data_IF_795682596538
#
_entry.id   IF_795682596538
#
_cell.length_a   1.000
_cell.length_b   1.000
_cell.length_c   1.000
_cell.angle_alpha   90.00
_cell.angle_beta   90.00
_cell.angle_gamma   90.00
#
_symmetry.space_group_name_H-M   'P 1'
#
loop_
_entity.id
_entity.type
_entity.pdbx_description
1 polymer ?
#
# COMPACT_ATOMS: atom_id res chain seq x y z
N UNK A 1 7.62 15.51 -2.53
CA UNK A 1 6.99 14.60 -2.21
C UNK A 1 7.22 13.82 -0.86
N UNK A 2 6.89 13.53 0.19
CA UNK A 2 7.22 12.71 1.37
C UNK A 2 7.34 11.38 1.13
N UNK A 3 7.70 10.55 1.41
CA UNK A 3 7.95 8.63 1.45
C UNK A 3 7.22 8.64 3.08
N UNK A 4 6.56 8.26 3.20
CA UNK A 4 5.89 7.61 4.82
C UNK A 4 6.33 6.50 4.95
N UNK A 5 6.40 6.61 6.33
CA UNK A 5 6.81 4.91 7.23
C UNK A 5 5.57 3.62 6.40
N UNK A 6 6.54 2.94 6.24
CA UNK A 6 6.27 1.45 5.87
C UNK A 6 6.70 0.07 6.79
N UNK A 7 5.63 -0.62 6.92
CA UNK A 7 6.32 -2.02 7.83
C UNK A 7 5.68 -3.05 6.88
N UNK A 8 6.40 -4.17 6.34
CA UNK A 8 6.11 -5.09 5.73
C UNK A 8 5.91 -6.51 6.89
N UNK A 9 5.40 -7.17 7.01
CA UNK A 9 4.72 -8.83 7.25
C UNK A 9 4.84 -9.67 6.20
N UNK A 10 5.89 -10.98 6.31
CA UNK A 10 5.44 -12.18 5.58
C UNK A 10 4.94 -13.23 6.83
N UNK A 11 4.02 -13.66 6.00
CA UNK A 11 2.95 -14.67 6.81
C UNK A 11 2.79 -15.53 6.24
N UNK A 12 4.26 -16.14 5.43
CA UNK A 12 4.08 -17.62 4.43
C UNK A 12 3.32 -17.79 2.81
N UNK A 13 2.26 -17.71 3.55
CA UNK A 13 0.74 -17.55 1.86
C UNK A 13 0.71 -16.36 1.57
N UNK A 14 0.85 -15.37 2.43
CA UNK A 14 0.61 -13.77 2.16
C UNK A 14 1.55 -12.56 2.65
N UNK A 15 1.67 -11.53 1.94
CA UNK A 15 2.27 -10.87 2.87
C UNK A 15 1.56 -9.49 3.68
N UNK A 16 1.92 -8.76 4.24
CA UNK A 16 0.35 -7.50 4.74
C UNK A 16 1.41 -6.12 5.00
N UNK A 17 0.82 -5.37 4.26
CA UNK A 17 2.06 -3.89 4.43
C UNK A 17 0.94 -3.17 5.03
N UNK A 18 1.65 -2.47 6.00
CA UNK A 18 1.31 -0.71 6.43
C UNK A 18 1.96 0.22 6.19
N UNK A 19 1.18 1.44 5.75
CA UNK A 19 2.03 2.42 5.76
C UNK A 19 1.15 3.47 6.23
N UNK A 20 2.25 4.80 7.03
CA UNK A 20 1.44 5.55 7.48
C UNK A 20 1.34 6.79 6.88
N UNK A 21 -0.23 7.59 6.36
CA UNK A 21 -1.25 8.36 5.73
C UNK A 21 -1.63 9.43 6.50
N UNK A 22 -1.04 10.06 7.32
CA UNK A 22 -1.91 10.83 8.53
C UNK A 22 -2.73 12.12 7.24
N UNK A 23 -3.64 12.28 8.01
CA UNK A 23 -4.62 13.31 7.56
C UNK A 23 -4.94 13.17 5.77
N UNK A 24 -4.94 12.42 5.35
CA UNK A 24 -4.99 11.46 4.51
C UNK A 24 -6.82 10.74 4.48
N UNK A 25 -7.43 11.25 2.81
CA UNK A 25 -8.57 11.04 2.76
C UNK A 25 -8.65 9.75 2.09
N UNK A 26 -9.66 8.23 2.57
CA UNK A 26 -9.40 7.07 2.00
C UNK A 26 -9.86 7.72 0.11
N UNK A 27 -10.40 8.38 -0.33
CA UNK A 27 -10.77 8.64 -1.68
C UNK A 27 -9.37 9.30 -2.32
N UNK A 28 -8.02 10.57 -1.53
CA UNK A 28 -7.44 10.99 -2.26
C UNK A 28 -6.21 9.61 -2.17
N UNK A 29 -6.43 8.53 -1.90
CA UNK A 29 -5.13 7.15 -1.99
C UNK A 29 -5.39 6.75 -3.69
N UNK A 30 -4.50 6.41 -3.68
CA UNK A 30 -4.04 5.46 -5.17
C UNK A 30 -3.12 4.62 -4.77
N UNK A 31 -3.29 3.00 -5.07
CA UNK A 31 -2.79 2.01 -4.89
C UNK A 31 -2.42 1.32 -6.58
N UNK A 32 -1.47 0.96 -7.07
CA UNK A 32 -0.86 0.34 -8.22
C UNK A 32 0.20 -0.59 -7.56
N UNK A 33 -0.83 -1.88 -8.28
CA UNK A 33 0.34 -3.06 -7.88
C UNK A 33 1.17 -3.30 -9.76
N UNK A 34 1.47 -3.79 -10.14
CA UNK A 34 2.27 -3.94 -11.12
C UNK A 34 3.54 -5.12 -11.13
N UNK A 35 2.94 -6.67 -11.44
CA UNK A 35 3.88 -7.62 -11.32
C UNK A 35 4.37 -7.76 -9.68
N UNK A 36 5.56 -7.59 -9.03
CA UNK A 36 5.90 -7.31 -7.77
C UNK A 36 6.46 -5.71 -7.73
N UNK A 37 5.77 -4.94 -7.81
CA UNK A 37 5.92 -3.29 -7.19
C UNK A 37 4.29 -3.04 -6.99
N UNK A 38 5.08 -2.62 -5.51
CA UNK A 38 3.66 -1.68 -5.13
C UNK A 38 3.83 -0.24 -5.13
N UNK A 39 3.10 0.44 -5.45
CA UNK A 39 3.13 1.99 -5.94
C UNK A 39 2.45 2.72 -5.06
N UNK A 40 2.34 3.72 -4.31
CA UNK A 40 1.02 3.66 -3.54
C UNK A 40 1.37 5.29 -3.53
N UNK A 41 0.09 6.54 -3.90
CA UNK A 41 0.06 8.03 -3.62
C UNK A 41 -0.93 7.95 -3.01
N UNK A 42 -0.05 9.35 -2.08
CA UNK A 42 -1.53 10.15 -1.38
C UNK A 42 -1.57 11.31 -1.17
N UNK A 43 -2.64 12.25 -1.17
CA UNK A 43 -2.33 13.51 -0.72
C UNK A 43 -2.99 13.91 0.40
N UNK A 44 -2.18 14.35 1.03
CA UNK A 44 -2.92 14.89 2.45
C UNK A 44 -3.42 16.53 2.55
N UNK A 45 -4.54 16.59 2.69
CA UNK A 45 -5.29 18.24 3.05
C UNK A 45 -4.72 18.26 4.21
N UNK A 46 -3.51 19.08 5.05
CA UNK A 46 -3.32 20.13 6.18
C UNK A 46 -4.34 20.92 6.67
N UNK A 47 -4.99 20.82 7.58
CA UNK A 47 -5.59 22.36 8.30
C UNK A 47 -5.06 23.29 8.03
N UNK A 48 -5.70 24.80 8.17
CA UNK A 48 -5.01 25.68 8.13
C UNK A 48 -4.29 25.94 9.15
N UNK A 49 -2.13 26.16 9.49
CA UNK A 49 -2.00 26.66 9.93
C UNK A 49 -1.85 28.40 9.46
N UNK A 50 -2.21 29.46 10.39
CA UNK A 50 -2.06 30.44 9.84
C UNK A 50 -2.88 31.27 8.15
N UNK A 51 -4.09 30.30 8.02
CA UNK A 51 -4.68 30.84 6.87
C UNK A 51 -4.27 30.54 5.99
N UNK A 52 -2.94 29.23 5.68
CA UNK A 52 -2.84 28.61 4.45
C UNK A 52 -2.79 27.11 4.43
N UNK A 53 -3.53 26.33 3.50
CA UNK A 53 -3.42 25.52 3.07
C UNK A 53 -2.65 24.54 2.52
N UNK A 54 -1.48 23.97 3.31
CA UNK A 54 -0.42 23.18 2.82
C UNK A 54 -1.17 21.80 2.49
N UNK A 55 -0.45 21.23 0.86
CA UNK A 55 -0.85 20.11 0.63
C UNK A 55 0.46 19.20 0.58
N UNK A 56 -0.02 17.95 1.31
CA UNK A 56 1.05 17.58 1.49
C UNK A 56 0.94 15.81 1.00
N UNK A 57 2.25 15.82 -0.68
CA UNK A 57 1.82 14.21 -1.25
C UNK A 57 2.48 13.64 -0.49
N UNK A 58 2.47 12.40 -0.64
CA UNK A 58 3.02 11.01 0.10
C UNK A 58 3.51 10.08 -1.52
N UNK A 59 4.44 9.41 -1.79
CA UNK A 59 5.04 8.48 -2.38
C UNK A 59 5.26 7.16 -1.68
N UNK A 60 5.18 5.68 -1.54
CA UNK A 60 5.86 5.11 -1.51
C UNK A 60 6.14 3.54 -2.82
N UNK A 61 6.81 3.43 -2.70
CA UNK A 61 7.08 2.53 -3.71
C UNK A 61 8.04 1.32 -3.49
N UNK A 62 7.27 0.13 -3.48
CA UNK A 62 8.12 -1.16 -2.33
C UNK A 62 8.23 -2.27 -3.81
N UNK A 63 9.51 -2.66 -4.14
CA UNK A 63 9.08 -3.83 -4.44
C UNK A 63 9.08 -5.17 -3.36
N UNK A 64 8.12 -5.76 -3.58
CA UNK A 64 7.44 -7.47 -2.89
C UNK A 64 8.63 -8.76 -3.03
N UNK A 65 8.69 -9.05 -2.30
CA UNK A 65 9.96 -10.42 -1.91
C UNK A 65 9.74 -11.17 -2.58
N UNK A 66 8.75 -11.37 -3.19
CA UNK A 66 7.59 -12.38 -4.68
C UNK A 66 6.42 -12.19 -5.01
N UNK A 67 6.51 -12.84 -6.12
CA UNK A 67 4.93 -12.10 -7.01
C UNK A 67 3.98 -12.53 -5.88
N UNK A 68 2.70 -11.80 -6.54
CA UNK A 68 1.59 -11.42 -5.91
C UNK A 68 0.21 -11.79 -6.77
N UNK A 69 -0.74 -12.48 -6.24
CA UNK A 69 -1.68 -12.69 -6.75
C UNK A 69 -2.76 -11.02 -6.74
N UNK A 70 -2.62 -10.76 -7.89
CA UNK A 70 -3.45 -9.10 -8.50
C UNK A 70 -4.60 -9.14 -8.07
N UNK A 71 -5.54 -9.97 -8.32
CA UNK A 71 -7.08 -10.07 -8.49
C UNK A 71 -7.26 -10.58 -6.60
N UNK A 72 -6.43 -10.61 -6.08
CA UNK A 72 -6.97 -10.88 -4.22
C UNK A 72 -6.05 -9.59 -3.68
N UNK A 73 -5.82 -8.75 -4.14
CA UNK A 73 -5.23 -7.57 -3.37
C UNK A 73 -6.82 -7.08 -2.49
N UNK A 74 -6.47 -6.52 -1.34
CA UNK A 74 -7.39 -6.11 -0.43
C UNK A 74 -6.60 -4.83 0.42
N UNK A 75 -7.26 -4.03 0.24
CA UNK A 75 -6.89 -2.64 1.34
C UNK A 75 -8.60 -1.95 2.16
N UNK A 76 -7.61 -1.57 3.63
CA UNK A 76 -7.91 -1.10 4.35
C UNK A 76 -7.44 -0.15 5.20
N UNK A 77 -8.19 1.32 4.66
CA UNK A 77 -7.76 2.47 5.51
C UNK A 77 -8.25 2.72 6.84
N UNK A 78 -8.05 2.98 8.07
CA UNK A 78 -8.45 3.75 8.96
C UNK A 78 -7.39 3.80 10.02
N UNK A 79 -8.18 4.95 10.89
CA UNK A 79 -6.95 6.11 11.32
C UNK A 79 -5.43 6.31 11.00
N UNK A 80 -5.49 6.88 9.67
CA UNK A 80 -4.23 7.11 9.30
C UNK A 80 -3.53 6.26 8.46
N UNK A 81 -4.18 4.83 8.91
CA UNK A 81 -2.75 3.82 8.35
C UNK A 81 -3.67 3.21 7.45
N UNK A 82 -3.06 3.07 5.82
CA UNK A 82 -3.28 1.50 5.55
C UNK A 82 -2.40 0.69 5.53
N UNK A 83 -3.50 -0.27 5.78
CA UNK A 83 -3.67 -1.75 5.45
C UNK A 83 -3.96 -2.38 4.00
N UNK A 84 -2.50 -2.72 3.73
CA UNK A 84 -3.14 -3.56 2.21
C UNK A 84 -2.28 -5.10 2.25
N UNK A 85 -3.26 -6.31 2.00
CA UNK A 85 -3.09 -7.66 1.75
C UNK A 85 -2.97 -8.21 0.99
N UNK A 86 -1.92 -8.77 0.33
CA UNK A 86 -1.53 -9.62 -0.95
C UNK A 86 -1.11 -10.96 -1.28
N UNK A 87 -2.16 -11.75 -1.52
CA UNK A 87 -2.06 -13.62 -1.26
C UNK A 87 -0.64 -13.76 -2.52
N UNK A 88 0.79 -14.40 -2.02
CA UNK A 88 1.58 -15.09 -2.81
C UNK A 88 1.32 -15.70 -3.91
N UNK A 89 1.41 -16.00 -4.75
CA UNK A 89 1.08 -16.82 -6.21
C UNK A 89 1.70 -18.05 -5.65
N UNK A 90 1.45 -18.96 -5.21
CA UNK A 90 1.80 -20.31 -4.96
C UNK A 90 2.10 -20.94 -6.61
N UNK A 91 3.25 -21.21 -6.78
CA UNK A 91 3.97 -21.90 -7.68
C UNK A 91 3.59 -23.32 -7.55
N UNK A 92 2.18 -24.13 -8.07
CA UNK A 92 1.97 -25.37 -8.17
C UNK A 92 2.33 -25.91 -9.09
N UNK A 93 3.41 -27.16 -9.04
CA UNK A 93 3.74 -27.98 -10.23
C UNK A 93 2.57 -28.86 -10.26
N UNK A 94 1.44 -29.14 -11.41
CA UNK A 94 0.79 -30.45 -11.34
C UNK A 94 1.01 -31.52 -12.00
N UNK A 95 1.53 -32.58 -11.60
CA UNK A 95 2.20 -33.68 -11.66
C UNK A 95 1.09 -34.16 -12.25
N UNK A 96 0.89 -34.42 -13.77
CA UNK A 96 -0.14 -35.35 -14.67
C UNK A 96 0.26 -37.30 -13.92
N UNK A 97 -1.08 -37.65 -13.64
CA UNK A 97 -0.92 -39.00 -12.95
C UNK A 97 -1.07 -39.86 -14.45
#
# INVERSE_FOLDING_TARGET
MLEPLSHIEDYGDKIVIYVDLPFVRKEDIFIYLRKNILEIKATAKSTPHFGFFEYKSFKKIIKLPCEVEEKTAKARFQNGILKIILKKKIKGEIRVI
#
